data_IF_921358661993
#
_entry.id   IF_921358661993
#
_cell.length_a   1.000
_cell.length_b   1.000
_cell.length_c   1.000
_cell.angle_alpha   90.00
_cell.angle_beta   90.00
_cell.angle_gamma   90.00
#
_symmetry.space_group_name_H-M   'P 1'
#
loop_
_entity.id
_entity.type
_entity.pdbx_description
1 polymer ?
#
# COMPACT_ATOMS: atom_id res chain seq x y z
N UNK A 1 -28.72 21.57 25.82
CA UNK A 1 -28.87 21.29 24.84
C UNK A 1 -28.02 20.96 23.30
N UNK A 2 -27.18 21.12 23.41
CA UNK A 2 -25.98 21.61 22.32
C UNK A 2 -24.59 20.85 21.84
N UNK A 3 -24.33 20.07 22.76
CA UNK A 3 -22.94 19.00 23.07
C UNK A 3 -23.00 18.20 22.66
N UNK A 4 -24.33 16.92 22.21
CA UNK A 4 -24.24 16.04 21.98
C UNK A 4 -24.39 15.88 20.46
N UNK A 5 -24.50 16.52 19.48
CA UNK A 5 -24.58 16.43 17.76
C UNK A 5 -22.63 16.20 17.15
N UNK A 6 -21.69 16.73 18.20
CA UNK A 6 -20.37 16.67 17.82
C UNK A 6 -19.83 15.13 17.39
N UNK A 7 -20.14 14.25 17.80
CA UNK A 7 -19.86 12.93 18.38
C UNK A 7 -19.47 11.83 17.05
N UNK A 8 -20.64 11.79 15.92
CA UNK A 8 -20.85 10.93 15.28
C UNK A 8 -19.98 11.09 13.84
N UNK A 9 -18.88 11.78 14.06
CA UNK A 9 -18.47 11.84 12.68
C UNK A 9 -16.69 11.62 12.98
N UNK A 10 -16.53 10.67 14.40
CA UNK A 10 -14.94 10.37 14.86
C UNK A 10 -15.14 8.69 14.59
N UNK A 11 -16.21 8.03 14.04
CA UNK A 11 -16.59 6.51 14.24
C UNK A 11 -16.41 5.91 12.56
N UNK A 12 -16.09 6.96 11.53
CA UNK A 12 -15.46 6.43 10.13
C UNK A 12 -14.00 5.85 10.64
N UNK A 13 -13.36 5.25 11.48
CA UNK A 13 -12.03 4.78 11.32
C UNK A 13 -12.05 4.49 9.72
N UNK A 14 -11.15 5.28 9.09
CA UNK A 14 -10.40 4.77 7.42
C UNK A 14 -9.74 3.43 7.79
N UNK A 15 -10.53 2.25 7.92
CA UNK A 15 -9.91 1.19 7.43
C UNK A 15 -9.27 1.36 6.69
N UNK A 16 -8.00 1.50 6.56
CA UNK A 16 -7.15 1.93 4.77
C UNK A 16 -6.83 0.35 4.55
N UNK A 17 -8.46 0.54 3.20
CA UNK A 17 -8.30 -0.85 2.49
C UNK A 17 -6.90 -1.36 2.06
N UNK A 18 -6.41 -2.32 2.31
CA UNK A 18 -4.49 -2.71 1.59
C UNK A 18 -5.21 -3.57 1.10
N UNK A 19 -5.10 -2.74 -0.34
CA UNK A 19 -4.95 -3.70 -1.73
C UNK A 19 -4.06 -4.69 -1.98
N UNK A 20 -4.08 -5.64 -3.23
CA UNK A 20 -2.88 -6.56 -3.70
C UNK A 20 -2.87 -5.80 -5.22
N UNK A 21 -1.88 -5.10 -5.94
CA UNK A 21 -1.69 -4.98 -6.90
C UNK A 21 -1.03 -5.45 -7.82
N UNK A 22 -0.83 -6.10 -9.30
CA UNK A 22 -0.17 -6.59 -10.28
C UNK A 22 0.47 -5.51 -11.51
N UNK A 23 1.81 -5.03 -11.24
CA UNK A 23 2.31 -3.96 -11.95
C UNK A 23 3.11 -4.75 -12.99
N UNK A 24 3.30 -4.59 -14.41
CA UNK A 24 3.63 -5.40 -15.93
C UNK A 24 4.18 -4.00 -16.08
N UNK A 25 5.57 -4.35 -16.51
CA UNK A 25 7.23 -3.55 -16.76
C UNK A 25 7.40 -3.48 -15.81
N UNK A 26 8.70 -3.05 -15.54
CA UNK A 26 10.08 -3.30 -14.77
C UNK A 26 11.07 -1.90 -15.40
N UNK A 27 10.08 -1.24 -16.40
CA UNK A 27 10.91 0.24 -17.09
C UNK A 27 10.75 1.65 -15.23
N UNK A 28 11.07 2.45 -15.67
CA UNK A 28 11.10 3.67 -14.37
C UNK A 28 9.50 4.24 -14.12
N UNK A 29 8.80 3.89 -14.94
CA UNK A 29 7.23 4.02 -14.62
C UNK A 29 6.79 2.80 -13.64
N UNK A 30 7.19 1.78 -13.86
CA UNK A 30 6.40 0.85 -13.64
C UNK A 30 7.46 0.25 -12.07
N UNK A 31 8.30 0.53 -11.93
CA UNK A 31 9.56 0.79 -10.56
C UNK A 31 8.41 1.61 -9.61
N UNK A 32 8.22 3.17 -10.11
CA UNK A 32 7.89 4.17 -9.67
C UNK A 32 6.32 4.06 -9.22
N UNK A 33 5.61 3.18 -9.88
CA UNK A 33 4.11 2.69 -9.63
C UNK A 33 4.34 1.74 -8.08
N UNK A 34 5.27 0.86 -8.64
CA UNK A 34 5.47 -0.21 -7.24
C UNK A 34 5.82 0.06 -6.15
N UNK A 35 7.05 0.83 -6.25
CA UNK A 35 7.37 1.59 -5.03
C UNK A 35 6.62 2.28 -4.43
N UNK A 36 5.56 3.28 -4.83
CA UNK A 36 4.90 4.35 -4.13
C UNK A 36 3.79 3.46 -3.55
N UNK A 37 3.16 2.57 -4.39
CA UNK A 37 1.90 1.56 -3.86
C UNK A 37 2.57 0.72 -2.54
N UNK A 38 3.84 0.57 -2.76
CA UNK A 38 3.87 -0.55 -1.56
C UNK A 38 4.46 0.69 -0.24
N UNK A 39 4.72 1.85 -0.67
CA UNK A 39 4.58 2.74 0.29
C UNK A 39 3.88 3.26 1.07
N UNK A 40 2.67 3.17 0.68
CA UNK A 40 1.16 3.29 0.84
C UNK A 40 0.85 2.13 2.24
N UNK A 41 1.27 1.29 1.99
CA UNK A 41 1.10 -0.35 2.45
C UNK A 41 0.05 -1.25 1.93
N UNK A 42 0.26 -1.27 0.19
CA UNK A 42 -0.35 -2.31 -0.29
C UNK A 42 0.80 -3.37 -0.89
N UNK A 43 0.15 -4.52 -1.17
CA UNK A 43 0.89 -5.64 -1.47
C UNK A 43 1.09 -5.22 -2.83
N UNK A 44 2.32 -5.36 -3.50
CA UNK A 44 2.15 -5.78 -5.06
C UNK A 44 3.31 -6.58 -5.66
N UNK A 45 2.86 -6.82 -6.44
CA UNK A 45 3.38 -7.69 -7.55
C UNK A 45 3.97 -6.88 -8.62
N UNK A 46 5.15 -7.19 -8.89
CA UNK A 46 5.80 -6.71 -10.15
C UNK A 46 6.14 -7.44 -10.78
N UNK A 47 6.20 -7.21 -12.42
CA UNK A 47 6.47 -8.54 -13.39
C UNK A 47 7.40 -8.26 -15.09
N UNK A 48 8.14 -8.35 -14.95
CA UNK A 48 8.76 -8.25 -16.31
C UNK A 48 9.38 -9.06 -17.26
N UNK A 49 9.82 -8.77 -18.49
CA UNK A 49 9.50 -9.95 -19.27
C UNK A 49 11.49 -10.25 -19.75
N UNK A 50 12.12 -9.56 -18.99
CA UNK A 50 13.72 -9.89 -19.06
C UNK A 50 13.90 -10.12 -17.68
N UNK A 51 14.89 -11.30 -17.56
CA UNK A 51 15.50 -11.65 -16.63
C UNK A 51 16.43 -10.94 -15.65
N UNK A 52 17.37 -9.98 -16.24
CA UNK A 52 18.20 -9.36 -15.77
C UNK A 52 17.72 -8.57 -14.28
N UNK A 53 16.43 -7.73 -14.25
CA UNK A 53 16.45 -6.81 -13.27
C UNK A 53 15.87 -7.65 -12.00
N UNK A 54 17.18 -8.05 -11.30
CA UNK A 54 17.49 -8.00 -9.95
C UNK A 54 15.99 -8.27 -9.20
N UNK A 55 16.65 -9.20 -8.83
CA UNK A 55 15.17 -10.19 -7.52
C UNK A 55 14.95 -9.00 -6.55
N UNK A 56 14.33 -7.87 -6.45
CA UNK A 56 13.40 -7.18 -5.79
C UNK A 56 12.46 -7.69 -5.16
N UNK A 57 12.83 -8.56 -3.80
CA UNK A 57 11.85 -8.78 -3.01
C UNK A 57 11.87 -7.82 -1.92
N UNK A 58 11.46 -6.92 -2.15
CA UNK A 58 11.25 -6.12 -0.84
C UNK A 58 9.91 -6.39 0.06
N UNK A 59 10.33 -7.50 0.89
CA UNK A 59 9.41 -7.76 2.06
C UNK A 59 9.82 -6.94 3.04
N UNK A 60 8.64 -6.10 3.55
CA UNK A 60 7.78 -5.10 4.33
C UNK A 60 6.92 -5.92 5.62
N UNK A 61 7.44 -6.62 6.39
CA UNK A 61 6.72 -6.86 7.10
C UNK A 61 6.43 -5.84 8.23
N UNK A 62 5.25 -5.09 7.98
CA UNK A 62 5.14 -4.38 8.85
C UNK A 62 3.46 -4.87 9.73
N UNK A 63 4.47 -5.58 10.49
CA UNK A 63 3.55 -6.04 11.77
C UNK A 63 3.84 -4.72 12.56
N UNK A 64 2.81 -3.72 12.77
CA UNK A 64 2.06 -2.79 13.71
C UNK A 64 1.51 -2.71 14.37
N UNK A 65 1.98 -3.80 15.52
CA UNK A 65 0.65 -4.13 16.31
C UNK A 65 1.24 -3.16 17.38
N UNK A 66 0.29 -1.90 17.33
CA UNK A 66 0.45 -1.15 18.60
C UNK A 66 -0.80 -1.49 19.79
N UNK A 67 -0.53 -2.33 20.44
CA UNK A 67 -1.45 -2.58 21.72
C UNK A 67 -1.22 -1.23 22.57
#
# INVERSE_FOLDING_TARGET
MFLEHRLESLAIADEKIRLHFVVIGAGIAGLSCAIALQRIGHRVTLIERNQDMTNLKISSHASHSKN
#
